data_IF_093008217480
#
_entry.id   IF_093008217480
#
_cell.length_a   1.000
_cell.length_b   1.000
_cell.length_c   1.000
_cell.angle_alpha   90.00
_cell.angle_beta   90.00
_cell.angle_gamma   90.00
#
_symmetry.space_group_name_H-M   'P 1'
#
loop_
_entity.id
_entity.type
_entity.pdbx_description
1 polymer ?
#
# COMPACT_ATOMS: atom_id res chain seq x y z
N UNK A 1 22.51 34.42 40.09
CA UNK A 1 21.86 33.56 38.73
C UNK A 1 20.56 34.04 38.26
N UNK A 2 20.82 34.26 37.15
CA UNK A 2 19.96 34.90 36.29
C UNK A 2 18.55 33.90 35.89
N UNK A 3 17.63 34.66 35.84
CA UNK A 3 16.36 34.19 35.26
C UNK A 3 16.25 33.68 34.11
N UNK A 4 15.55 32.36 33.87
CA UNK A 4 15.20 31.49 32.66
C UNK A 4 13.96 32.35 32.13
N UNK A 5 13.24 32.97 31.70
CA UNK A 5 11.63 33.17 31.69
C UNK A 5 11.72 33.86 30.45
N UNK A 6 11.81 33.96 29.53
CA UNK A 6 10.80 34.10 28.37
C UNK A 6 10.98 33.36 26.53
N UNK A 7 10.80 32.72 26.37
CA UNK A 7 11.00 32.27 24.76
C UNK A 7 9.90 32.33 24.41
N UNK A 8 9.53 33.42 23.57
CA UNK A 8 8.72 34.70 22.68
C UNK A 8 7.89 33.64 21.90
N UNK A 9 6.91 33.02 21.97
CA UNK A 9 6.03 32.41 21.04
C UNK A 9 5.99 33.12 19.50
N UNK A 10 6.39 32.40 18.42
CA UNK A 10 6.29 32.95 17.53
C UNK A 10 5.22 32.08 16.90
N UNK A 11 3.60 33.18 16.61
CA UNK A 11 2.84 32.68 15.77
C UNK A 11 2.85 32.24 14.72
N UNK A 12 2.98 31.15 13.95
CA UNK A 12 3.15 31.38 12.70
C UNK A 12 1.64 31.11 12.24
N UNK A 13 1.64 32.60 10.88
CA UNK A 13 0.49 32.55 10.00
C UNK A 13 -0.33 31.57 9.42
N UNK A 14 0.77 30.35 8.80
CA UNK A 14 0.27 29.38 7.91
C UNK A 14 -0.31 28.49 8.73
N UNK A 15 -1.51 28.27 9.05
CA UNK A 15 -2.68 27.89 10.05
C UNK A 15 -3.63 26.86 8.34
N UNK A 16 -2.56 25.96 7.95
CA UNK A 16 -3.15 25.04 6.55
C UNK A 16 -5.10 24.57 7.58
N UNK A 17 -5.43 25.16 6.64
CA UNK A 17 -6.99 25.12 6.55
C UNK A 17 -7.03 23.41 6.31
N UNK A 18 -7.23 22.12 6.37
CA UNK A 18 -7.28 21.41 5.85
C UNK A 18 -9.00 21.08 5.91
N UNK A 19 -9.66 21.22 4.60
CA UNK A 19 -11.18 21.07 4.36
C UNK A 19 -11.42 20.30 4.37
N UNK A 20 -12.04 19.53 5.41
CA UNK A 20 -12.25 17.45 5.28
C UNK A 20 -12.96 17.34 3.95
N UNK A 21 -11.94 17.10 2.60
CA UNK A 21 -12.71 16.90 1.82
C UNK A 21 -13.89 15.25 2.02
N UNK A 22 -15.07 15.66 1.39
CA UNK A 22 -16.17 14.52 1.22
C UNK A 22 -15.43 13.32 1.00
N UNK A 23 -15.80 12.40 1.61
CA UNK A 23 -14.97 10.78 1.74
C UNK A 23 -16.13 10.29 0.68
N UNK A 24 -15.36 10.74 -0.47
CA UNK A 24 -15.60 9.42 -1.76
C UNK A 24 -15.32 8.49 -1.63
N UNK A 25 -16.15 7.46 -1.71
CA UNK A 25 -15.87 5.76 -1.41
C UNK A 25 -14.88 5.47 -2.51
N UNK A 26 -14.40 4.51 -1.89
CA UNK A 26 -13.08 3.98 -3.18
C UNK A 26 -13.57 3.32 -4.17
N UNK A 27 -13.29 3.14 -5.28
CA UNK A 27 -13.53 2.53 -6.78
C UNK A 27 -13.37 1.30 -6.37
N UNK A 28 -14.19 0.32 -6.76
CA UNK A 28 -13.98 -1.17 -6.77
C UNK A 28 -13.68 -1.15 -8.37
N UNK A 29 -12.34 -1.31 -8.55
CA UNK A 29 -11.89 -1.21 -10.45
C UNK A 29 -12.50 -2.91 -10.60
N UNK A 30 -11.87 -3.92 -10.08
CA UNK A 30 -12.00 -5.05 -10.47
C UNK A 30 -11.83 -6.31 -9.51
N UNK A 31 -13.07 -7.23 -10.27
CA UNK A 31 -13.83 -8.30 -9.01
C UNK A 31 -12.99 -8.96 -9.07
N UNK A 32 -12.46 -9.75 -7.76
CA UNK A 32 -10.93 -10.29 -7.39
C UNK A 32 -11.10 -11.96 -7.32
N UNK A 33 -12.69 -12.36 -7.42
CA UNK A 33 -13.00 -14.16 -6.92
C UNK A 33 -13.14 -14.96 -8.31
N UNK A 34 -12.93 -14.23 -9.70
CA UNK A 34 -12.36 -14.73 -11.01
C UNK A 34 -11.16 -14.49 -11.84
N UNK A 35 -10.61 -14.11 -11.21
CA UNK A 35 -8.99 -13.19 -11.44
C UNK A 35 -7.96 -14.46 -11.63
N UNK A 36 -7.36 -15.03 -12.46
CA UNK A 36 -6.24 -15.88 -12.23
C UNK A 36 -5.09 -14.91 -11.15
N UNK A 37 -4.28 -15.82 -10.90
CA UNK A 37 -3.06 -15.19 -10.22
C UNK A 37 -2.36 -13.86 -11.23
N UNK A 38 -1.81 -13.85 -12.28
CA UNK A 38 -1.36 -13.17 -12.95
C UNK A 38 -2.42 -12.51 -13.45
N UNK A 39 -3.27 -11.91 -13.67
CA UNK A 39 -4.17 -11.18 -14.57
C UNK A 39 -4.38 -9.90 -12.73
N UNK A 40 -4.71 -10.75 -11.85
CA UNK A 40 -4.47 -10.13 -10.20
C UNK A 40 -3.16 -9.21 -10.10
N UNK A 41 -2.30 -10.11 -10.67
CA UNK A 41 -1.06 -9.19 -10.24
C UNK A 41 -0.47 -8.02 -11.08
N UNK A 42 -1.06 -8.14 -12.49
CA UNK A 42 -1.12 -7.56 -13.30
C UNK A 42 -2.37 -5.65 -12.83
N UNK A 43 -2.99 -6.06 -12.74
CA UNK A 43 -4.07 -5.67 -11.93
C UNK A 43 -3.24 -4.32 -11.00
N UNK A 44 -2.88 -5.25 -10.11
CA UNK A 44 -2.30 -4.43 -8.84
C UNK A 44 -0.41 -3.92 -9.42
N UNK A 45 0.31 -4.36 -10.34
CA UNK A 45 0.75 -3.62 -11.20
C UNK A 45 0.62 -2.22 -11.20
N UNK A 46 -0.62 -1.68 -12.08
CA UNK A 46 -1.05 -0.22 -12.01
C UNK A 46 -2.03 0.72 -11.05
N UNK A 47 -1.22 0.16 -10.13
CA UNK A 47 -1.05 1.41 -8.62
C UNK A 47 -0.34 0.81 -7.90
N UNK A 48 -0.17 2.24 -6.51
CA UNK A 48 0.54 1.73 -5.53
C UNK A 48 -0.31 1.19 -4.40
N UNK A 49 0.07 -0.04 -3.87
CA UNK A 49 -0.73 -0.84 -2.33
C UNK A 49 0.24 -0.25 -1.47
N UNK A 50 -0.22 -0.77 -0.22
CA UNK A 50 -0.06 -0.70 1.05
C UNK A 50 1.78 -1.06 1.32
N UNK A 51 1.70 -2.11 0.61
CA UNK A 51 3.50 -2.52 0.87
C UNK A 51 4.40 -1.46 -0.05
N UNK A 52 3.77 -1.25 -1.44
CA UNK A 52 4.21 -0.27 -2.17
C UNK A 52 4.85 0.98 -1.97
N UNK A 53 3.87 1.76 -1.01
CA UNK A 53 3.89 2.51 -0.20
C UNK A 53 5.00 2.38 0.44
N UNK A 54 5.11 1.38 1.57
CA UNK A 54 6.38 1.13 2.32
C UNK A 54 7.54 0.94 2.13
N UNK A 55 7.82 0.36 0.40
CA UNK A 55 9.05 0.35 -0.25
C UNK A 55 9.52 1.29 -0.46
N UNK A 56 8.36 2.56 -1.23
CA UNK A 56 8.79 3.63 -1.61
C UNK A 56 9.57 4.70 -0.83
N UNK A 57 9.09 4.20 0.83
CA UNK A 57 9.33 5.32 1.83
C UNK A 57 10.39 4.66 2.35
N UNK A 58 11.43 3.18 2.02
CA UNK A 58 12.02 2.40 2.42
C UNK A 58 12.07 1.88 3.77
N UNK A 59 10.89 1.31 4.07
CA UNK A 59 10.55 0.81 5.13
C UNK A 59 10.09 -0.66 4.95
N UNK A 60 10.28 -0.98 3.92
CA UNK A 60 10.04 -2.42 3.76
C UNK A 60 11.38 -2.98 4.01
N UNK A 61 11.34 -4.33 4.39
CA UNK A 61 12.56 -5.15 4.46
C UNK A 61 13.10 -5.98 3.37
N UNK A 62 11.46 -6.03 2.40
CA UNK A 62 11.65 -7.50 1.21
C UNK A 62 11.94 -6.70 -0.07
N UNK A 63 11.73 -5.45 -0.08
CA UNK A 63 11.41 -4.66 -1.18
C UNK A 63 11.90 -3.09 -1.11
N UNK A 64 13.50 -3.15 -2.23
CA UNK A 64 14.04 -1.84 -2.17
C UNK A 64 13.09 -0.69 -3.08
N UNK A 65 12.86 0.80 -3.41
CA UNK A 65 12.13 1.59 -3.96
C UNK A 65 12.43 1.68 -5.37
N UNK A 66 13.73 1.24 -6.04
CA UNK A 66 14.33 0.80 -7.27
C UNK A 66 14.21 -0.68 -7.65
N UNK A 67 13.46 -1.36 -6.64
CA UNK A 67 12.92 -2.39 -7.37
C UNK A 67 11.53 -2.18 -7.79
N UNK A 68 10.79 -1.31 -6.94
CA UNK A 68 9.38 -1.19 -7.10
C UNK A 68 9.04 -0.28 -8.36
N UNK A 69 10.31 0.23 -8.47
CA UNK A 69 10.21 1.21 -9.96
C UNK A 69 9.90 0.28 -10.86
N UNK A 70 11.12 -0.99 -10.85
CA UNK A 70 11.27 -1.50 -12.45
C UNK A 70 10.07 -2.42 -12.18
N UNK A 71 9.69 -3.05 -10.99
CA UNK A 71 7.94 -3.48 -11.35
C UNK A 71 6.89 -2.65 -11.80
N UNK A 72 6.73 -1.75 -11.13
CA UNK A 72 5.89 -0.62 -11.52
C UNK A 72 5.70 0.36 -12.56
N UNK A 73 6.69 -0.28 -13.49
CA UNK A 73 7.40 0.45 -14.65
C UNK A 73 7.61 -0.78 -15.81
N UNK A 74 6.90 -1.90 -15.68
CA UNK A 74 7.06 -3.24 -16.44
C UNK A 74 8.69 -3.25 -17.14
N UNK A 75 10.21 -3.11 -16.17
CA UNK A 75 11.35 -3.16 -16.11
C UNK A 75 11.57 -3.91 -15.14
N UNK A 76 10.81 -5.04 -14.60
CA UNK A 76 11.41 -6.07 -13.52
C UNK A 76 11.30 -7.49 -14.98
N UNK A 77 11.64 -7.60 -15.85
CA UNK A 77 11.67 -9.01 -16.41
C UNK A 77 13.03 -9.47 -16.23
N UNK A 78 12.97 -10.92 -16.04
CA UNK A 78 14.35 -11.87 -14.90
C UNK A 78 14.59 -11.68 -13.82
N UNK A 79 13.68 -10.66 -12.95
CA UNK A 79 14.17 -10.69 -11.63
C UNK A 79 12.98 -11.36 -10.89
N UNK A 80 13.93 -12.53 -9.79
CA UNK A 80 13.39 -13.32 -9.22
C UNK A 80 12.02 -13.22 -8.50
N UNK A 81 11.21 -13.96 -9.20
CA UNK A 81 10.16 -13.94 -8.23
C UNK A 81 9.88 -14.87 -6.83
N UNK A 82 9.34 -14.23 -6.02
CA UNK A 82 9.10 -15.26 -4.48
C UNK A 82 8.41 -16.31 -4.99
N UNK A 83 8.76 -17.53 -5.11
CA UNK A 83 7.72 -18.72 -4.94
C UNK A 83 6.39 -18.29 -3.84
N UNK A 84 5.26 -18.39 -4.45
CA UNK A 84 4.55 -18.66 -3.46
C UNK A 84 4.43 -19.53 -2.64
N UNK A 85 4.92 -21.17 -2.89
CA UNK A 85 4.96 -22.35 -2.13
C UNK A 85 6.25 -22.23 -1.21
N UNK A 86 7.14 -21.36 -1.27
CA UNK A 86 8.32 -21.20 -0.33
C UNK A 86 7.59 -20.93 1.03
N UNK A 87 7.91 -22.40 2.09
CA UNK A 87 7.32 -22.29 3.34
C UNK A 87 9.14 -22.13 4.30
N UNK A 88 9.83 -21.27 3.84
CA UNK A 88 10.58 -20.39 4.72
C UNK A 88 10.33 -19.28 4.64
N UNK A 89 9.47 -18.58 3.55
CA UNK A 89 9.64 -17.25 3.40
C UNK A 89 8.09 -16.62 4.36
N UNK A 90 8.11 -15.31 5.06
CA UNK A 90 7.13 -14.96 5.08
C UNK A 90 5.87 -14.95 4.93
N UNK A 91 5.67 -14.31 4.11
CA UNK A 91 4.52 -14.36 2.47
C UNK A 91 4.01 -15.82 2.73
N UNK A 92 4.97 -16.56 2.91
CA UNK A 92 3.88 -18.22 3.06
C UNK A 92 3.30 -17.92 4.29
N UNK A 93 3.83 -18.05 5.16
CA UNK A 93 2.99 -18.28 6.91
C UNK A 93 1.84 -17.24 7.06
N UNK A 94 2.17 -15.56 6.15
CA UNK A 94 0.95 -14.68 6.26
C UNK A 94 -0.06 -14.68 5.90
N UNK A 95 -0.24 -15.64 4.30
CA UNK A 95 -1.41 -15.65 3.69
C UNK A 95 -2.22 -17.08 3.88
N UNK A 96 -1.29 -18.03 5.04
CA UNK A 96 -1.77 -19.49 5.50
C UNK A 96 -2.41 -19.20 6.55
N UNK A 97 -1.69 -18.28 7.53
CA UNK A 97 -2.00 -17.54 9.42
C UNK A 97 -3.01 -16.23 8.63
N UNK A 98 -3.64 -15.87 7.91
CA UNK A 98 -4.65 -14.44 7.66
C UNK A 98 -5.99 -15.20 8.24
N UNK A 99 -6.62 -16.10 7.65
CA UNK A 99 -7.84 -16.64 8.06
C UNK A 99 -8.14 -17.11 9.70
N UNK A 100 -6.68 -17.46 10.39
CA UNK A 100 -6.42 -18.40 11.82
C UNK A 100 -6.90 -16.85 12.71
N UNK A 101 -5.70 -16.13 12.28
CA UNK A 101 -5.75 -14.58 12.79
C UNK A 101 -6.93 -13.69 13.13
N UNK A 102 -7.96 -13.60 11.58
CA UNK A 102 -9.05 -12.51 11.81
C UNK A 102 -10.00 -13.68 12.08
N UNK A 103 -10.11 -15.16 12.59
CA UNK A 103 -11.34 -15.46 13.08
C UNK A 103 -10.58 -15.30 14.62
N UNK A 104 -9.50 -15.69 15.24
CA UNK A 104 -9.36 -14.85 16.98
C UNK A 104 -9.87 -13.67 17.01
N UNK A 105 -9.35 -12.53 16.31
CA UNK A 105 -9.56 -11.24 16.38
C UNK A 105 -11.13 -10.59 16.28
N UNK A 106 -12.25 -11.87 15.36
CA UNK A 106 -13.52 -11.67 15.48
C UNK A 106 -13.92 -12.14 16.74
N UNK A 107 -13.61 -13.09 17.52
CA UNK A 107 -13.58 -13.94 18.29
C UNK A 107 -13.52 -12.63 19.96
N UNK A 108 -12.01 -12.45 20.06
CA UNK A 108 -11.47 -11.28 21.36
C UNK A 108 -12.44 -9.51 21.32
N UNK A 109 -13.06 -9.38 19.96
CA UNK A 109 -13.39 -8.03 20.05
C UNK A 109 -14.80 -8.21 19.38
N UNK A 110 -15.50 -9.00 18.88
CA UNK A 110 -16.61 -8.93 18.30
C UNK A 110 -17.15 -8.43 17.37
N UNK A 111 -16.05 -7.73 16.64
CA UNK A 111 -15.94 -7.14 15.25
C UNK A 111 -16.08 -7.96 14.12
N UNK A 112 -17.01 -7.93 13.27
CA UNK A 112 -16.95 -8.56 12.02
C UNK A 112 -16.37 -8.28 11.32
N UNK A 113 -15.10 -9.45 10.52
CA UNK A 113 -13.89 -9.41 9.53
C UNK A 113 -14.96 -9.58 8.25
N UNK A 114 -14.91 -9.24 7.06
CA UNK A 114 -15.03 -9.01 6.08
C UNK A 114 -14.11 -9.59 4.47
N UNK A 115 -13.97 -10.72 3.67
CA UNK A 115 -12.90 -10.08 3.16
C UNK A 115 -13.89 -9.50 1.51
N UNK A 116 -12.55 -8.60 1.38
CA UNK A 116 -13.50 -7.47 0.48
C UNK A 116 -12.84 -8.82 -1.04
N UNK A 117 -13.45 -8.93 -1.83
CA UNK A 117 -13.11 -9.77 -2.97
C UNK A 117 -12.80 -8.40 -4.29
N UNK A 118 -11.95 -7.54 -3.97
CA UNK A 118 -11.93 -6.55 -4.95
C UNK A 118 -10.61 -5.26 -4.95
N UNK A 119 -9.66 -5.47 -6.08
CA UNK A 119 -9.23 -4.14 -5.54
C UNK A 119 -9.37 -2.84 -5.47
N UNK A 120 -9.56 -2.28 -4.32
CA UNK A 120 -9.66 -0.82 -4.19
C UNK A 120 -8.80 0.18 -4.79
N UNK A 121 -9.21 1.48 -5.55
CA UNK A 121 -8.67 3.01 -5.89
C UNK A 121 -8.93 3.65 -5.20
N UNK A 122 -8.11 4.70 -4.87
CA UNK A 122 -8.48 6.04 -4.59
C UNK A 122 -9.64 6.69 -5.41
N UNK A 123 -10.45 7.67 -5.33
CA UNK A 123 -11.25 8.02 -6.41
C UNK A 123 -10.73 9.33 -7.61
N UNK A 124 -9.85 9.99 -6.67
CA UNK A 124 -9.23 10.70 -7.70
C UNK A 124 -7.52 10.70 -7.96
N UNK A 125 -7.10 9.70 -7.42
CA UNK A 125 -5.42 9.84 -7.02
C UNK A 125 -5.22 8.23 -7.62
N UNK A 126 -5.38 8.29 -9.04
CA UNK A 126 -4.54 7.76 -10.01
C UNK A 126 -3.12 7.37 -9.53
N UNK A 127 -2.77 6.80 -9.28
CA UNK A 127 -1.06 6.51 -8.82
C UNK A 127 -1.02 5.31 -9.80
N UNK A 128 -1.38 5.65 -10.98
CA UNK A 128 0.05 4.87 -12.19
C UNK A 128 0.88 5.64 -12.54
N UNK A 129 2.03 4.61 -12.55
CA UNK A 129 2.94 4.71 -13.06
C UNK A 129 3.49 4.56 -14.70
N UNK A 130 2.48 5.32 -14.82
CA UNK A 130 2.82 5.30 -16.76
C UNK A 130 2.98 6.52 -16.93
N UNK A 131 4.16 6.66 -16.49
CA UNK A 131 5.35 7.87 -17.83
C UNK A 131 5.94 7.15 -18.59
N UNK A 132 5.09 7.24 -19.51
CA UNK A 132 6.01 6.82 -21.01
C UNK A 132 6.90 7.96 -21.04
N UNK A 133 8.15 7.75 -20.88
CA UNK A 133 9.44 8.60 -21.48
C UNK A 133 9.24 8.73 -22.83
N UNK A 134 9.39 9.45 -23.09
CA UNK A 134 9.17 9.83 -24.87
C UNK A 134 10.80 9.81 -24.88
N UNK A 135 11.55 9.18 -25.81
CA UNK A 135 12.70 8.60 -25.75
C UNK A 135 14.01 9.66 -25.71
N UNK A 136 15.05 9.05 -25.16
CA UNK A 136 16.14 9.41 -25.23
C UNK A 136 17.49 8.53 -25.74
#
# INVERSE_FOLDING_TARGET
MPDVRRVARRHSPYRFRIVPRARRPALKRVKTQELSRDDWLAVRRTGIGGSDAAAAVGLNPYMSARELWLDKTGRAEGMPRPDPNDTTSPTYWGTLLEPIVAASYTKLTGNRVRRVHAVLRHPSIRSGGALHAPGF
#
